data_IF_121016679132
#
_entry.id   IF_121016679132
#
_cell.length_a   1.000
_cell.length_b   1.000
_cell.length_c   1.000
_cell.angle_alpha   90.00
_cell.angle_beta   90.00
_cell.angle_gamma   90.00
#
_symmetry.space_group_name_H-M   'P 1'
#
loop_
_entity.id
_entity.type
_entity.pdbx_description
1 polymer ?
#
# COMPACT_ATOMS: atom_id res chain seq x y z
N UNK A 1 29.07 1.56 -10.00
CA UNK A 1 28.35 1.39 -11.06
C UNK A 1 27.15 2.56 -10.45
N UNK A 2 26.24 3.51 -11.54
CA UNK A 2 25.27 4.47 -11.45
C UNK A 2 23.78 3.77 -11.68
N UNK A 3 22.75 4.55 -11.47
CA UNK A 3 21.20 3.54 -11.52
C UNK A 3 20.60 5.15 -11.36
N UNK A 4 20.12 5.81 -12.88
CA UNK A 4 19.10 7.15 -12.70
C UNK A 4 17.53 6.79 -13.20
N UNK A 5 16.47 6.88 -12.62
CA UNK A 5 14.98 6.67 -12.49
C UNK A 5 14.33 7.81 -11.97
N UNK A 6 13.10 7.66 -12.41
CA UNK A 6 11.75 8.37 -12.36
C UNK A 6 11.80 7.73 -10.56
N UNK A 7 11.26 9.02 -9.88
CA UNK A 7 10.36 8.58 -8.36
C UNK A 7 9.26 9.26 -8.46
N UNK A 8 7.91 8.59 -7.94
CA UNK A 8 6.91 9.35 -7.74
C UNK A 8 6.64 10.67 -7.19
N UNK A 9 7.96 11.45 -6.61
CA UNK A 9 7.99 12.95 -6.31
C UNK A 9 9.00 13.38 -7.43
N UNK A 10 10.19 13.07 -8.41
CA UNK A 10 10.78 13.58 -9.18
C UNK A 10 11.94 12.22 -9.09
N UNK A 11 13.23 12.48 -8.71
CA UNK A 11 14.02 11.80 -9.67
C UNK A 11 15.00 10.81 -8.96
N UNK A 12 15.92 10.02 -9.08
CA UNK A 12 16.40 9.03 -8.23
C UNK A 12 17.75 9.21 -8.66
N UNK A 13 18.88 9.43 -8.12
CA UNK A 13 19.92 8.97 -8.58
C UNK A 13 20.97 7.94 -7.31
N UNK A 14 21.47 7.32 -7.94
CA UNK A 14 21.75 6.21 -6.68
C UNK A 14 23.21 6.06 -7.72
N UNK A 15 24.08 6.00 -6.61
CA UNK A 15 25.97 6.12 -7.11
C UNK A 15 26.46 4.97 -5.79
N UNK A 16 26.56 3.50 -6.41
CA UNK A 16 27.49 2.80 -5.61
C UNK A 16 28.77 1.84 -6.35
N UNK A 17 29.73 1.26 -5.36
CA UNK A 17 30.85 0.75 -5.66
C UNK A 17 31.96 1.21 -4.64
N UNK A 18 33.09 0.78 -5.13
CA UNK A 18 34.47 1.48 -4.25
C UNK A 18 34.36 2.82 -4.25
N UNK A 19 34.73 3.15 -3.00
CA UNK A 19 34.74 4.59 -2.58
C UNK A 19 35.61 5.61 -3.39
N UNK A 20 37.03 5.47 -3.14
CA UNK A 20 38.00 6.27 -4.19
C UNK A 20 37.76 6.74 -5.31
N UNK A 21 36.61 6.57 -6.10
CA UNK A 21 36.31 7.55 -7.20
C UNK A 21 34.76 7.70 -7.20
N UNK A 22 33.98 7.06 -6.07
CA UNK A 22 33.07 7.31 -6.47
C UNK A 22 32.04 8.60 -6.17
N UNK A 23 32.61 9.65 -5.55
CA UNK A 23 32.44 11.74 -5.64
C UNK A 23 32.62 11.96 -7.34
N UNK A 24 34.03 11.67 -7.77
CA UNK A 24 33.95 11.77 -9.03
C UNK A 24 32.81 11.27 -9.94
N UNK A 25 32.53 9.68 -9.96
CA UNK A 25 31.37 9.27 -10.55
C UNK A 25 30.30 10.07 -10.81
N UNK A 26 29.87 10.52 -9.01
CA UNK A 26 28.48 11.30 -8.90
C UNK A 26 28.42 12.65 -9.27
N UNK A 27 29.56 13.15 -9.42
CA UNK A 27 30.03 14.69 -10.05
C UNK A 27 29.43 14.77 -11.50
N UNK A 28 30.06 12.90 -12.35
CA UNK A 28 29.96 13.31 -13.81
C UNK A 28 28.13 12.87 -14.03
N UNK A 29 27.67 12.37 -12.83
CA UNK A 29 26.38 11.84 -13.54
C UNK A 29 25.36 12.85 -13.24
N UNK A 30 25.49 13.84 -12.10
CA UNK A 30 24.30 14.78 -11.57
C UNK A 30 24.98 16.37 -12.49
N UNK A 31 26.12 16.48 -12.94
CA UNK A 31 26.12 17.40 -14.23
C UNK A 31 25.61 16.69 -15.38
N UNK A 32 25.86 15.78 -16.00
CA UNK A 32 25.04 15.62 -16.93
C UNK A 32 23.69 15.41 -16.92
N UNK A 33 23.04 14.91 -15.65
CA UNK A 33 21.89 15.22 -15.74
C UNK A 33 21.48 16.98 -15.71
N UNK A 34 22.01 17.96 -15.04
CA UNK A 34 21.47 19.01 -15.11
C UNK A 34 21.62 19.59 -16.50
N UNK A 35 22.68 19.10 -17.44
CA UNK A 35 23.26 19.43 -18.62
C UNK A 35 22.80 18.82 -19.54
N UNK A 36 21.64 18.08 -19.42
CA UNK A 36 21.02 16.86 -20.53
C UNK A 36 20.64 17.76 -21.75
N UNK A 37 21.34 17.11 -22.80
CA UNK A 37 21.18 17.81 -24.11
C UNK A 37 20.75 16.55 -24.81
N UNK A 38 19.39 17.08 -25.46
CA UNK A 38 18.11 16.12 -26.27
C UNK A 38 18.87 15.85 -27.30
N UNK A 39 19.32 14.82 -27.66
CA UNK A 39 19.53 14.21 -29.20
C UNK A 39 18.54 14.26 -29.66
N UNK A 40 17.58 14.55 -30.85
CA UNK A 40 16.68 14.52 -31.88
C UNK A 40 16.84 12.98 -32.16
N UNK A 41 17.75 12.17 -32.57
CA UNK A 41 17.64 11.10 -33.45
C UNK A 41 17.72 9.92 -31.59
N UNK A 42 18.38 10.24 -30.88
CA UNK A 42 18.08 9.38 -29.79
C UNK A 42 16.84 9.04 -29.15
N UNK A 43 15.99 11.06 -28.65
CA UNK A 43 15.23 10.58 -28.30
C UNK A 43 14.01 9.86 -29.46
N UNK A 44 13.97 9.83 -30.56
CA UNK A 44 13.13 9.08 -31.18
C UNK A 44 13.59 7.45 -31.31
N UNK A 45 14.59 6.99 -31.29
CA UNK A 45 14.50 5.77 -30.96
C UNK A 45 14.15 5.37 -29.56
N UNK A 46 14.53 6.11 -28.39
CA UNK A 46 13.99 5.87 -27.08
C UNK A 46 12.68 6.10 -26.74
N UNK A 47 11.96 6.70 -27.03
CA UNK A 47 10.66 7.48 -27.56
C UNK A 47 9.44 5.98 -28.51
N UNK A 48 10.36 4.95 -29.37
CA UNK A 48 9.93 4.10 -30.15
C UNK A 48 9.97 3.05 -29.39
N UNK A 49 10.75 2.46 -28.63
CA UNK A 49 11.20 1.54 -27.49
C UNK A 49 9.92 2.00 -26.60
N UNK A 50 9.64 3.26 -26.09
CA UNK A 50 8.88 3.29 -24.59
C UNK A 50 7.39 2.84 -25.73
N UNK A 51 6.83 3.56 -26.49
CA UNK A 51 5.64 3.48 -27.58
C UNK A 51 5.60 1.85 -27.40
N UNK A 52 6.62 0.82 -27.94
CA UNK A 52 6.43 -0.55 -28.24
C UNK A 52 6.51 -1.07 -26.90
N UNK A 53 6.83 -1.04 -25.37
CA UNK A 53 7.14 -1.23 -24.30
C UNK A 53 5.62 -0.96 -24.03
N UNK A 54 4.92 0.47 -23.84
CA UNK A 54 3.27 0.35 -23.43
C UNK A 54 2.78 -0.76 -24.32
N UNK A 55 2.47 -0.28 -25.77
CA UNK A 55 1.88 -1.74 -26.63
C UNK A 55 1.88 -2.70 -26.43
N UNK A 56 2.86 -3.11 -25.94
CA UNK A 56 3.36 -4.81 -25.36
C UNK A 56 3.33 -5.37 -24.35
N UNK A 57 2.35 -3.91 -23.16
CA UNK A 57 2.84 -4.34 -21.77
C UNK A 57 1.08 -4.92 -21.46
N UNK A 58 -0.25 -4.33 -22.55
CA UNK A 58 -0.99 -5.08 -22.61
C UNK A 58 -1.22 -6.61 -22.53
N UNK A 59 0.15 -7.11 -23.43
CA UNK A 59 0.07 -8.96 -24.10
C UNK A 59 0.96 -9.09 -23.14
N UNK A 60 1.50 -8.30 -22.10
CA UNK A 60 2.39 -9.42 -21.15
C UNK A 60 1.63 -10.18 -20.13
N UNK A 61 1.79 -11.11 -19.89
CA UNK A 61 1.42 -12.19 -18.66
C UNK A 61 0.14 -11.59 -17.61
N UNK A 62 -0.97 -12.03 -17.56
CA UNK A 62 -1.67 -11.70 -16.41
C UNK A 62 -1.76 -10.78 -15.13
N UNK A 63 -0.63 -11.92 -14.27
CA UNK A 63 -0.04 -11.16 -12.74
C UNK A 63 1.06 -10.19 -13.02
N UNK A 64 1.89 -9.85 -14.24
CA UNK A 64 2.13 -8.81 -14.67
C UNK A 64 1.77 -7.51 -14.80
N UNK A 65 0.46 -7.40 -14.94
CA UNK A 65 -0.51 -6.10 -15.64
C UNK A 65 -1.38 -6.13 -14.60
N UNK A 66 -1.88 -7.01 -13.40
CA UNK A 66 -2.58 -7.14 -12.39
C UNK A 66 -2.35 -5.92 -11.26
N UNK A 67 -0.79 -5.73 -11.14
CA UNK A 67 -0.42 -4.68 -10.06
C UNK A 67 -0.72 -3.48 -10.81
N UNK A 68 -0.12 -3.10 -11.98
CA UNK A 68 -0.99 -2.13 -12.65
C UNK A 68 -2.33 -1.29 -12.26
N UNK A 69 -2.82 -2.13 -12.03
CA UNK A 69 -3.98 -1.64 -12.08
C UNK A 69 -4.86 -1.62 -10.17
N UNK A 70 -4.27 -2.44 -9.83
CA UNK A 70 -4.31 -2.58 -8.52
C UNK A 70 -3.65 -0.82 -7.67
N UNK A 71 -2.89 -0.10 -7.98
CA UNK A 71 -2.32 0.98 -8.00
C UNK A 71 -3.27 1.63 -8.05
N UNK A 72 -4.10 1.68 -8.65
CA UNK A 72 -5.43 2.58 -8.69
C UNK A 72 -6.13 2.75 -7.86
N UNK A 73 -6.46 1.50 -6.72
CA UNK A 73 -7.07 1.47 -5.39
C UNK A 73 -6.17 1.63 -4.87
N UNK A 74 -5.47 1.38 -4.40
CA UNK A 74 -4.26 2.11 -2.91
C UNK A 74 -4.19 3.55 -3.07
N UNK A 75 -3.55 3.96 -4.58
CA UNK A 75 -2.52 5.27 -4.58
C UNK A 75 -3.97 6.45 -4.76
N UNK A 76 -3.83 7.95 -4.11
CA UNK A 76 -4.41 9.02 -4.02
C UNK A 76 -4.57 9.13 -6.18
N UNK A 77 -3.30 9.46 -6.25
CA UNK A 77 -2.62 9.17 -8.08
C UNK A 77 -2.21 8.09 -9.06
N UNK A 78 -2.65 7.82 -9.79
CA UNK A 78 -2.35 6.59 -10.49
C UNK A 78 -2.73 7.41 -12.37
N UNK A 79 -1.27 6.52 -12.74
CA UNK A 79 -2.03 6.66 -14.25
C UNK A 79 -1.15 5.89 -15.02
N UNK A 80 -2.78 5.05 -15.47
CA UNK A 80 -2.23 3.45 -16.62
C UNK A 80 -1.40 3.48 -17.64
N UNK A 81 -1.23 2.81 -18.25
CA UNK A 81 -0.38 2.42 -19.85
C UNK A 81 -1.32 2.87 -20.87
N UNK A 82 -2.67 2.20 -20.55
CA UNK A 82 -3.69 3.01 -21.75
C UNK A 82 -4.18 4.56 -21.49
N UNK A 83 -3.72 5.48 -20.90
CA UNK A 83 -3.48 7.07 -20.64
C UNK A 83 -2.27 7.45 -21.25
N UNK A 84 -1.24 6.99 -20.88
CA UNK A 84 0.06 7.15 -21.29
C UNK A 84 0.23 7.28 -22.56
N UNK A 85 -0.40 5.68 -23.26
CA UNK A 85 -0.05 5.60 -24.35
C UNK A 85 0.16 6.55 -25.84
N UNK A 86 -1.56 7.27 -25.81
CA UNK A 86 -2.03 8.34 -26.18
C UNK A 86 -0.96 9.87 -26.44
N UNK A 87 -0.89 9.59 -24.66
CA UNK A 87 0.04 11.28 -24.55
C UNK A 87 1.55 11.31 -25.29
N UNK A 88 1.85 9.97 -24.72
CA UNK A 88 3.23 10.25 -25.21
C UNK A 88 3.46 9.99 -27.07
N UNK A 89 2.51 9.87 -27.70
CA UNK A 89 2.64 10.22 -29.40
C UNK A 89 2.37 11.43 -29.60
N UNK A 90 2.55 12.24 -28.58
CA UNK A 90 2.70 13.90 -28.95
C UNK A 90 3.59 14.74 -27.95
N UNK A 91 4.19 14.25 -27.82
CA UNK A 91 5.63 14.85 -26.82
C UNK A 91 7.04 14.12 -27.70
N UNK A 92 8.07 15.27 -27.60
CA UNK A 92 9.16 15.78 -28.55
C UNK A 92 9.78 15.47 -28.03
N UNK A 93 11.10 16.17 -28.60
CA UNK A 93 12.21 16.15 -27.99
C UNK A 93 12.77 17.52 -27.55
N UNK A 94 11.82 18.73 -28.15
CA UNK A 94 12.30 19.76 -27.73
C UNK A 94 11.16 19.83 -26.74
N UNK A 95 10.13 19.09 -26.10
CA UNK A 95 9.34 19.39 -24.79
C UNK A 95 10.51 18.46 -23.69
N UNK A 96 11.15 17.78 -24.25
CA UNK A 96 12.09 17.05 -22.80
C UNK A 96 13.11 17.92 -22.28
N UNK A 97 13.50 18.50 -23.83
CA UNK A 97 15.19 19.46 -23.54
C UNK A 97 14.32 20.70 -22.76
N UNK A 98 12.99 21.06 -22.89
CA UNK A 98 12.28 22.21 -22.16
C UNK A 98 11.83 21.86 -20.35
N UNK A 99 11.59 20.71 -20.11
CA UNK A 99 10.97 20.33 -18.96
C UNK A 99 11.74 20.16 -18.48
N UNK A 100 13.47 19.24 -18.66
CA UNK A 100 14.20 18.80 -17.63
C UNK A 100 15.14 19.83 -16.70
N UNK A 101 15.45 21.19 -17.39
CA UNK A 101 15.50 22.34 -16.21
C UNK A 101 14.39 22.81 -15.37
N UNK A 102 13.30 22.43 -15.82
CA UNK A 102 11.94 22.95 -14.82
C UNK A 102 12.05 22.07 -13.23
N UNK A 103 12.22 20.42 -13.66
CA UNK A 103 11.90 19.54 -12.85
C UNK A 103 13.56 19.96 -11.65
N UNK A 104 14.52 20.64 -12.18
CA UNK A 104 15.87 21.02 -11.17
C UNK A 104 15.72 22.69 -10.89
N UNK A 105 14.86 22.89 -11.49
CA UNK A 105 15.08 24.71 -10.62
C UNK A 105 14.52 25.38 -9.40
N UNK A 106 13.48 24.23 -9.39
CA UNK A 106 12.93 24.08 -7.58
C UNK A 106 12.96 23.06 -6.82
N UNK A 107 13.78 22.54 -6.29
CA UNK A 107 13.66 21.05 -5.68
C UNK A 107 13.96 20.77 -4.39
N UNK A 108 13.29 19.58 -3.77
CA UNK A 108 14.36 19.54 -2.61
C UNK A 108 15.35 18.54 -2.86
N UNK A 109 16.43 18.64 -2.28
CA UNK A 109 17.19 17.21 -2.27
C UNK A 109 17.72 16.24 -0.68
N UNK A 110 16.95 15.37 -1.16
CA UNK A 110 17.42 14.15 0.33
C UNK A 110 18.65 13.27 -0.41
N UNK A 111 19.81 12.97 0.68
CA UNK A 111 20.83 11.92 0.38
C UNK A 111 20.94 11.16 1.22
N UNK A 112 20.94 9.75 1.08
CA UNK A 112 21.97 8.92 1.84
C UNK A 112 23.01 8.57 1.74
N UNK A 113 24.12 8.74 2.18
CA UNK A 113 25.09 8.37 1.97
C UNK A 113 25.84 7.12 3.42
N UNK A 114 25.68 6.05 3.08
CA UNK A 114 26.01 4.70 3.83
C UNK A 114 27.71 4.56 3.21
N UNK A 115 28.04 3.56 3.89
CA UNK A 115 28.96 2.48 3.59
C UNK A 115 30.56 2.88 4.51
N UNK A 116 31.77 2.95 3.47
CA UNK A 116 33.47 3.35 4.18
C UNK A 116 33.36 4.97 3.92
N UNK A 117 32.68 5.76 4.74
CA UNK A 117 32.90 7.09 4.57
C UNK A 117 32.83 8.12 5.98
N UNK A 118 33.53 8.43 5.97
CA UNK A 118 33.73 9.71 7.17
C UNK A 118 32.72 10.65 6.86
N UNK A 119 31.91 11.42 8.12
CA UNK A 119 31.30 12.12 8.25
C UNK A 119 31.18 13.31 7.00
N UNK A 120 32.25 13.68 7.35
CA UNK A 120 32.78 14.85 6.62
C UNK A 120 32.66 14.76 4.93
N UNK A 121 32.66 13.48 4.36
CA UNK A 121 33.12 12.78 3.05
C UNK A 121 31.44 12.95 2.54
N UNK A 122 30.68 12.24 3.60
CA UNK A 122 29.01 12.67 3.57
C UNK A 122 28.84 14.45 3.31
N UNK A 123 29.51 15.30 4.19
CA UNK A 123 28.88 16.47 3.87
C UNK A 123 29.36 17.03 2.54
N UNK A 124 30.83 16.69 1.97
CA UNK A 124 31.14 16.89 1.11
C UNK A 124 30.64 16.38 -0.07
N UNK A 125 29.69 15.15 -0.29
CA UNK A 125 28.89 14.62 -1.17
C UNK A 125 27.57 15.87 -1.54
N UNK A 126 27.12 16.17 -0.43
CA UNK A 126 26.07 17.05 -0.16
C UNK A 126 26.12 18.18 -0.89
N UNK A 127 27.55 18.89 -0.13
CA UNK A 127 27.84 20.24 -0.87
C UNK A 127 28.28 20.37 -2.26
N UNK A 128 28.63 18.94 -3.04
CA UNK A 128 29.11 18.78 -4.14
C UNK A 128 27.91 18.94 -4.90
N UNK A 129 26.73 18.10 -4.87
CA UNK A 129 25.49 17.84 -5.64
C UNK A 129 24.39 19.19 -5.70
N UNK A 130 24.29 19.97 -4.36
CA UNK A 130 24.11 20.82 -4.43
C UNK A 130 24.54 22.27 -4.87
N UNK A 131 25.89 22.21 -4.67
CA UNK A 131 26.81 23.37 -6.02
C UNK A 131 26.77 22.50 -7.55
N UNK A 132 26.48 20.97 -7.35
CA UNK A 132 26.09 20.71 -9.18
C UNK A 132 24.99 20.99 -9.72
N UNK A 133 23.92 20.69 -8.75
CA UNK A 133 22.45 21.13 -9.23
C UNK A 133 22.00 22.46 -8.96
N UNK A 134 22.33 23.56 -8.26
CA UNK A 134 21.90 24.80 -8.09
C UNK A 134 20.83 25.00 -8.02
N UNK A 135 19.48 24.15 -7.44
CA UNK A 135 18.66 24.55 -7.18
C UNK A 135 17.98 25.57 -6.39
N UNK A 136 16.62 26.36 -6.25
CA UNK A 136 16.46 27.12 -5.67
C UNK A 136 15.59 25.92 -4.50
N UNK A 137 15.53 26.47 -2.72
CA UNK A 137 15.22 25.98 -2.23
C UNK A 137 13.30 26.08 -2.59
N UNK A 138 12.95 24.29 -2.42
CA UNK A 138 11.13 24.18 -2.40
C UNK A 138 10.95 24.13 -0.88
N UNK A 139 9.79 25.12 -0.85
CA UNK A 139 9.51 25.43 0.56
C UNK A 139 8.79 24.04 1.23
N UNK A 140 9.04 23.97 2.56
CA UNK A 140 8.38 22.68 3.22
C UNK A 140 6.38 22.81 3.21
N UNK A 141 6.16 23.71 2.65
CA UNK A 141 4.33 23.16 2.09
C UNK A 141 4.40 22.95 0.74
N UNK A 142 5.56 23.00 0.26
CA UNK A 142 5.29 22.98 -1.56
C UNK A 142 5.86 21.36 -1.24
N UNK A 143 6.52 20.67 -0.97
CA UNK A 143 6.80 19.14 -0.38
C UNK A 143 5.47 18.34 -1.09
N UNK A 144 5.64 17.40 -1.93
CA UNK A 144 4.30 16.42 -2.08
C UNK A 144 4.45 15.77 -1.18
N UNK A 145 3.29 15.26 -0.37
CA UNK A 145 2.75 14.69 0.74
C UNK A 145 2.30 13.25 0.09
N UNK A 146 3.15 11.95 0.17
CA UNK A 146 1.86 10.80 0.16
C UNK A 146 0.45 10.42 0.75
N UNK A 147 -0.31 10.31 -0.25
CA UNK A 147 -1.73 9.80 0.01
C UNK A 147 -2.13 8.98 -0.04
N UNK A 148 -3.12 8.00 -0.13
CA UNK A 148 -3.83 7.16 -0.59
C UNK A 148 -5.45 6.77 -0.34
N UNK A 149 -6.19 5.79 -0.95
CA UNK A 149 -7.78 6.12 -0.46
C UNK A 149 -7.75 5.67 0.95
N UNK A 150 -9.44 6.24 1.24
CA UNK A 150 -9.50 5.28 2.78
C UNK A 150 -11.10 4.41 2.13
N UNK A 151 -11.04 3.42 2.14
CA UNK A 151 -12.12 2.39 2.23
C UNK A 151 -12.62 2.44 3.52
N UNK A 152 -13.66 2.44 3.12
CA UNK A 152 -15.28 2.33 3.80
C UNK A 152 -15.02 1.14 4.61
N UNK A 153 -15.20 0.85 5.97
CA UNK A 153 -15.49 -0.41 6.44
C UNK A 153 -16.72 -1.37 5.89
N UNK A 154 -16.42 -2.52 5.88
CA UNK A 154 -17.66 -3.50 5.03
C UNK A 154 -17.81 -3.04 3.78
N UNK A 155 -16.66 -2.15 3.13
CA UNK A 155 -16.88 -2.09 0.91
C UNK A 155 -16.15 -3.57 0.62
N UNK A 156 -17.14 -3.78 -0.52
CA UNK A 156 -16.37 -4.76 -1.09
C UNK A 156 -16.60 -4.41 -2.73
N UNK A 157 -15.48 -4.22 -3.68
CA UNK A 157 -15.47 -3.55 -4.37
C UNK A 157 -14.49 -4.94 -5.37
N UNK A 158 -15.30 -4.65 -7.12
CA UNK A 158 -15.16 -5.27 -7.68
C UNK A 158 -14.33 -4.50 -9.28
N UNK A 159 -13.11 -4.72 -9.62
CA UNK A 159 -12.69 -4.06 -11.33
C UNK A 159 -12.32 -5.60 -11.94
N UNK A 160 -12.99 -5.42 -12.78
CA UNK A 160 -12.87 -6.73 -14.00
C UNK A 160 -12.53 -5.58 -15.03
N UNK A 161 -11.18 -6.50 -15.84
CA UNK A 161 -10.55 -6.02 -16.88
C UNK A 161 -10.57 -7.11 -18.09
N UNK A 162 -11.02 -7.38 -19.24
CA UNK A 162 -10.79 -7.96 -20.15
C UNK A 162 -9.10 -8.04 -20.64
N UNK A 163 -8.62 -8.73 -20.35
CA UNK A 163 -7.23 -9.34 -21.17
C UNK A 163 -7.24 -9.17 -22.94
N UNK A 164 -6.03 -8.39 -23.49
CA UNK A 164 -6.43 -7.57 -24.78
C UNK A 164 -5.81 -9.07 -25.69
N UNK A 165 -4.34 -10.23 -24.69
CA UNK A 165 -3.94 -11.05 -25.20
C UNK A 165 -4.86 -12.32 -26.05
N UNK A 166 -5.37 -12.28 -27.34
CA UNK A 166 -6.20 -13.21 -27.67
C UNK A 166 -6.33 -14.85 -27.41
N UNK A 167 -4.66 -15.17 -27.20
CA UNK A 167 -4.17 -16.35 -27.45
C UNK A 167 -3.85 -17.10 -26.06
N UNK A 168 -4.14 -16.24 -25.08
CA UNK A 168 -3.84 -16.27 -23.29
C UNK A 168 -5.22 -16.89 -22.88
N UNK A 169 -5.32 -18.10 -22.16
CA UNK A 169 -6.52 -18.88 -21.94
C UNK A 169 -6.44 -18.42 -20.58
N UNK A 170 -5.58 -17.90 -19.84
CA UNK A 170 -5.48 -17.67 -18.13
C UNK A 170 -6.15 -16.12 -17.97
N UNK A 171 -6.64 -16.47 -16.87
CA UNK A 171 -7.13 -15.31 -15.98
C UNK A 171 -6.34 -15.20 -15.04
N UNK A 172 -6.58 -13.93 -14.42
CA UNK A 172 -5.51 -13.45 -13.05
C UNK A 172 -6.51 -12.99 -11.99
N UNK A 173 -6.58 -13.34 -10.86
CA UNK A 173 -7.16 -12.45 -9.73
C UNK A 173 -5.88 -11.90 -8.30
N UNK A 174 -6.51 -11.05 -8.02
CA UNK A 174 -5.47 -9.92 -7.05
C UNK A 174 -6.63 -9.81 -6.12
N UNK A 175 -6.85 -10.71 -5.10
CA UNK A 175 -8.07 -10.47 -4.00
C UNK A 175 -7.40 -9.67 -2.99
N UNK A 176 -7.37 -8.11 -2.25
CA UNK A 176 -6.76 -7.44 -1.46
C UNK A 176 -7.97 -7.10 -0.46
N UNK A 177 -7.35 -7.47 0.87
CA UNK A 177 -8.13 -7.22 1.84
C UNK A 177 -7.52 -5.88 2.49
N UNK A 178 -8.47 -4.91 2.80
CA UNK A 178 -7.92 -3.73 3.69
C UNK A 178 -8.16 -4.09 4.75
N UNK A 179 -6.82 -3.39 5.77
CA UNK A 179 -6.72 -3.73 7.29
C UNK A 179 -6.61 -2.00 8.08
N UNK A 180 -6.58 -1.14 6.98
CA UNK A 180 -6.52 0.06 8.24
C UNK A 180 -5.10 0.67 7.39
N UNK A 181 -4.40 1.63 8.32
CA UNK A 181 -3.58 2.50 7.75
C UNK A 181 -2.14 1.74 8.16
N UNK A 182 -1.10 1.53 7.24
CA UNK A 182 0.02 1.16 7.45
C UNK A 182 1.13 1.64 8.63
N UNK A 183 0.80 3.00 9.79
CA UNK A 183 0.92 3.66 10.63
C UNK A 183 0.86 2.61 12.08
N UNK A 184 -0.47 2.29 11.97
CA UNK A 184 -1.21 1.57 12.90
C UNK A 184 -0.09 0.13 13.40
N UNK A 185 0.68 0.42 14.21
CA UNK A 185 1.82 -0.64 14.45
C UNK A 185 1.46 -1.79 15.09
N UNK A 186 -0.13 -2.00 15.71
CA UNK A 186 -0.33 -3.37 16.03
C UNK A 186 -1.12 -3.83 15.20
N UNK A 187 -1.78 -3.00 14.15
CA UNK A 187 -2.82 -3.88 12.69
C UNK A 187 -1.51 -4.07 11.92
N UNK A 188 -0.53 -3.48 11.41
CA UNK A 188 0.54 -3.76 10.87
C UNK A 188 1.45 -5.24 11.51
N UNK A 189 1.76 -5.17 13.07
CA UNK A 189 2.14 -6.57 13.44
C UNK A 189 1.59 -7.75 13.34
N UNK A 190 -0.09 -7.59 13.36
CA UNK A 190 -0.86 -8.71 13.01
C UNK A 190 -1.01 -9.14 11.67
N UNK A 191 -1.15 -8.42 10.97
CA UNK A 191 -1.11 -7.97 9.57
C UNK A 191 0.62 -9.11 8.76
N UNK A 192 1.61 -8.75 9.41
CA UNK A 192 3.26 -9.48 9.16
C UNK A 192 2.86 -10.80 9.36
N UNK A 193 2.48 -10.82 11.16
CA UNK A 193 2.16 -12.55 11.46
C UNK A 193 1.45 -12.78 10.95
N UNK A 194 0.07 -13.02 10.51
CA UNK A 194 -1.03 -13.40 9.52
C UNK A 194 -0.21 -13.99 8.00
N UNK A 195 0.38 -13.13 7.77
CA UNK A 195 1.25 -13.12 6.05
C UNK A 195 2.19 -14.15 6.42
N UNK A 196 2.87 -14.20 7.26
CA UNK A 196 3.90 -15.15 8.01
C UNK A 196 3.20 -16.65 8.35
N UNK A 197 2.16 -17.12 8.80
CA UNK A 197 1.29 -18.08 9.08
C UNK A 197 0.95 -18.75 8.24
N UNK A 198 0.06 -17.50 6.82
CA UNK A 198 -0.68 -18.00 5.80
C UNK A 198 0.12 -18.53 4.64
N UNK A 199 1.73 -17.96 4.45
CA UNK A 199 2.13 -17.96 3.37
C UNK A 199 2.43 -19.40 2.70
N UNK A 200 3.06 -20.64 3.83
CA UNK A 200 3.09 -21.97 3.29
C UNK A 200 1.78 -22.45 3.13
N UNK A 201 0.85 -22.22 3.74
CA UNK A 201 -0.96 -22.91 3.82
C UNK A 201 -1.51 -22.47 2.36
N UNK A 202 -1.32 -20.90 2.67
CA UNK A 202 -1.61 -20.68 1.02
C UNK A 202 -1.38 -21.43 -0.46
N UNK A 203 -0.31 -21.52 -0.33
CA UNK A 203 0.68 -21.46 -1.66
C UNK A 203 0.48 -23.43 -1.71
N UNK A 204 0.49 -23.92 -0.44
CA UNK A 204 -0.12 -25.82 -0.43
C UNK A 204 -1.40 -26.08 -0.83
N UNK A 205 -2.08 -25.26 -0.17
CA UNK A 205 -3.76 -25.12 -0.52
C UNK A 205 -4.52 -24.88 -1.95
N UNK A 206 -3.76 -23.78 -2.35
CA UNK A 206 -4.12 -23.53 -3.70
C UNK A 206 -3.67 -23.84 -5.09
N UNK A 207 -2.21 -23.95 -4.39
CA UNK A 207 -1.09 -24.07 -5.61
C UNK A 207 -1.01 -25.87 -5.74
N UNK A 208 -0.29 -26.65 -4.29
CA UNK A 208 -0.34 -27.85 -4.56
C UNK A 208 -1.65 -28.76 -4.92
N UNK A 209 -2.48 -28.68 -3.42
CA UNK A 209 -3.33 -29.36 -3.64
C UNK A 209 -4.56 -29.39 -4.45
N UNK A 210 -5.37 -27.94 -5.05
CA UNK A 210 -6.32 -27.79 -5.74
C UNK A 210 -5.60 -27.12 -6.87
N UNK A 211 -4.06 -26.97 -7.33
CA UNK A 211 -3.39 -27.29 -8.68
C UNK A 211 -4.02 -25.75 -9.25
N UNK A 212 -4.59 -24.75 -8.79
CA UNK A 212 -5.45 -24.30 -9.43
C UNK A 212 -4.48 -22.61 -10.10
N UNK A 213 -2.69 -22.78 -10.49
CA UNK A 213 -1.93 -22.20 -11.48
C UNK A 213 -0.19 -22.30 -10.23
N UNK A 214 0.43 -22.46 -11.46
CA UNK A 214 1.79 -22.42 -10.88
C UNK A 214 1.98 -20.74 -10.15
N UNK A 215 1.41 -19.64 -10.51
CA UNK A 215 1.40 -18.53 -9.83
C UNK A 215 0.27 -18.40 -8.88
N UNK A 216 0.74 -18.74 -7.93
CA UNK A 216 0.24 -18.05 -6.37
C UNK A 216 0.99 -17.37 -5.52
N UNK A 217 0.26 -16.39 -5.07
CA UNK A 217 1.15 -15.57 -4.20
C UNK A 217 0.14 -14.97 -3.09
N UNK A 218 1.01 -14.80 -2.01
CA UNK A 218 0.05 -14.49 -0.91
C UNK A 218 0.93 -13.98 0.21
N UNK A 219 0.53 -12.67 0.64
CA UNK A 219 0.82 -11.80 1.67
C UNK A 219 1.10 -10.38 2.13
N UNK A 220 1.18 -9.52 3.10
CA UNK A 220 0.94 -8.29 3.40
C UNK A 220 1.64 -7.35 2.27
N UNK A 221 0.27 -6.65 1.80
CA UNK A 221 0.87 -5.49 0.76
C UNK A 221 0.68 -4.25 2.02
N UNK A 222 1.81 -3.29 1.97
CA UNK A 222 2.38 -2.13 2.74
C UNK A 222 2.98 -0.84 1.83
N UNK A 223 2.06 -0.16 1.00
CA UNK A 223 1.97 0.76 0.58
C UNK A 223 1.40 2.59 1.03
N UNK A 224 2.31 3.66 0.70
CA UNK A 224 2.11 4.57 1.45
C UNK A 224 1.69 4.98 2.87
N UNK A 225 0.25 4.82 2.83
CA UNK A 225 -1.13 4.34 3.85
C UNK A 225 -1.82 3.19 4.10
N UNK A 226 -1.68 2.63 2.97
CA UNK A 226 -2.35 1.67 2.52
C UNK A 226 -1.64 0.32 3.57
N UNK A 227 -2.66 -0.53 4.35
CA UNK A 227 -2.02 -1.88 4.76
C UNK A 227 -2.93 -2.63 4.14
N UNK A 228 -2.66 -3.88 4.00
CA UNK A 228 -3.68 -4.71 3.66
C UNK A 228 -3.18 -6.09 3.31
N UNK A 229 -4.10 -7.28 3.13
CA UNK A 229 -3.51 -8.80 2.80
C UNK A 229 -3.86 -9.11 1.17
N UNK A 230 -2.46 -9.59 0.46
CA UNK A 230 -3.14 -9.38 -1.17
C UNK A 230 -2.90 -11.35 -1.22
N UNK A 231 -4.10 -12.04 -2.01
CA UNK A 231 -3.85 -13.34 -2.54
C UNK A 231 -3.92 -13.08 -4.40
N UNK A 232 -2.97 -13.44 -4.72
CA UNK A 232 -2.99 -13.56 -6.29
C UNK A 232 -2.65 -14.88 -6.86
N UNK A 233 -3.37 -15.30 -7.48
CA UNK A 233 -3.74 -16.32 -8.54
C UNK A 233 -3.72 -15.69 -9.92
N UNK A 234 -3.04 -16.53 -10.66
CA UNK A 234 -2.99 -16.60 -12.38
C UNK A 234 -3.71 -18.60 -12.24
N UNK A 235 -4.36 -18.66 -13.41
CA UNK A 235 -4.90 -19.65 -13.97
C UNK A 235 -5.76 -19.52 -15.13
N UNK A 236 -6.35 -20.68 -15.58
CA UNK A 236 -7.23 -21.13 -16.53
C UNK A 236 -8.58 -21.02 -15.96
N UNK A 237 -8.64 -21.03 -14.71
CA UNK A 237 -9.82 -20.78 -13.83
C UNK A 237 -10.51 -19.58 -14.09
N UNK A 238 -11.38 -19.68 -14.49
CA UNK A 238 -12.36 -17.74 -14.24
C UNK A 238 -12.04 -16.95 -13.35
N UNK A 239 -11.88 -16.08 -12.92
CA UNK A 239 -11.79 -14.85 -11.87
C UNK A 239 -13.21 -15.48 -10.63
N UNK A 240 -14.25 -15.58 -11.23
CA UNK A 240 -15.71 -15.62 -9.95
C UNK A 240 -14.95 -17.44 -9.25
N UNK A 241 -14.74 -18.13 -9.83
CA UNK A 241 -14.50 -19.42 -9.39
C UNK A 241 -12.77 -19.24 -8.45
N UNK A 242 -11.94 -18.53 -8.84
CA UNK A 242 -11.05 -18.21 -7.80
C UNK A 242 -10.68 -17.44 -6.96
N UNK A 243 -11.66 -16.29 -6.97
CA UNK A 243 -12.70 -16.19 -5.84
C UNK A 243 -13.08 -16.43 -4.50
N UNK A 244 -13.84 -17.52 -4.74
CA UNK A 244 -14.62 -18.45 -3.97
C UNK A 244 -13.51 -19.32 -3.50
N UNK A 245 -12.63 -20.17 -4.20
CA UNK A 245 -11.05 -20.95 -3.78
C UNK A 245 -10.54 -20.12 -2.54
N UNK A 246 -10.54 -18.94 -3.01
CA UNK A 246 -9.81 -17.45 -2.31
C UNK A 246 -10.58 -17.44 -0.36
N UNK A 247 -11.90 -17.36 -0.50
CA UNK A 247 -12.77 -17.39 0.39
C UNK A 247 -12.54 -18.34 0.98
N UNK A 248 -12.85 -19.73 0.63
CA UNK A 248 -12.36 -21.06 0.73
C UNK A 248 -11.37 -21.65 2.20
N UNK A 249 -10.33 -20.65 1.49
CA UNK A 249 -9.26 -21.20 1.94
C UNK A 249 -8.86 -20.28 3.28
N UNK A 250 -9.52 -18.78 3.46
CA UNK A 250 -9.44 -18.23 4.34
C UNK A 250 -10.30 -18.66 5.96
N UNK A 251 -11.64 -19.15 4.83
CA UNK A 251 -12.03 -19.90 6.07
C UNK A 251 -11.72 -21.15 6.84
N UNK A 252 -11.08 -21.76 6.14
CA UNK A 252 -10.12 -23.35 6.11
C UNK A 252 -8.80 -22.56 7.32
N UNK A 253 -8.33 -21.78 7.10
CA UNK A 253 -7.02 -21.36 8.09
C UNK A 253 -7.52 -20.47 9.12
N UNK A 254 -8.91 -19.65 9.16
CA UNK A 254 -9.62 -19.34 10.70
C UNK A 254 -9.86 -20.87 11.22
N UNK A 255 -10.08 -21.72 10.73
CA UNK A 255 -10.28 -22.64 11.86
C UNK A 255 -9.07 -23.46 12.33
N UNK A 256 -7.99 -23.44 11.28
CA UNK A 256 -6.85 -23.61 12.14
C UNK A 256 -5.97 -22.92 12.74
N UNK A 257 -6.73 -21.56 12.94
CA UNK A 257 -5.87 -20.16 13.68
C UNK A 257 -6.67 -20.76 14.64
N UNK A 258 -8.46 -20.96 14.87
CA UNK A 258 -8.59 -21.12 16.29
C UNK A 258 -8.18 -22.53 17.12
N UNK A 259 -8.41 -23.74 16.00
CA UNK A 259 -7.72 -25.11 16.57
C UNK A 259 -6.20 -24.82 16.75
N UNK A 260 -5.23 -23.89 17.04
CA UNK A 260 -3.74 -23.81 17.21
C UNK A 260 -3.41 -23.03 18.17
N UNK A 261 -2.98 -24.68 18.89
CA UNK A 261 -1.99 -24.14 20.40
C UNK A 261 -1.42 -23.05 20.56
N UNK A 262 -1.81 -22.49 21.98
CA UNK A 262 -0.47 -21.49 22.20
C UNK A 262 0.68 -21.66 21.97
N UNK A 263 1.75 -23.01 21.73
CA UNK A 263 2.72 -23.15 21.69
C UNK A 263 3.01 -23.42 20.24
N UNK A 264 2.62 -23.50 19.32
CA UNK A 264 2.28 -23.22 17.81
C UNK A 264 2.38 -21.83 17.63
N UNK A 265 1.43 -21.48 18.38
CA UNK A 265 1.28 -19.97 17.84
C UNK A 265 2.49 -18.94 18.21
N UNK A 266 3.27 -19.13 19.59
CA UNK A 266 3.82 -18.74 19.78
C UNK A 266 5.60 -19.12 19.21
N UNK A 267 5.19 -20.12 18.80
CA UNK A 267 6.94 -20.40 17.50
C UNK A 267 6.44 -19.66 16.88
N UNK A 268 5.48 -19.12 16.25
CA UNK A 268 5.42 -18.25 15.15
C UNK A 268 6.04 -16.97 15.01
N UNK A 269 5.64 -16.38 16.21
CA UNK A 269 5.61 -15.53 17.01
C UNK A 269 6.92 -14.99 16.97
N UNK A 270 7.81 -15.86 17.53
CA UNK A 270 9.22 -16.37 17.20
C UNK A 270 9.92 -16.02 16.26
N UNK A 271 9.48 -17.14 15.36
CA UNK A 271 9.86 -17.06 14.08
C UNK A 271 10.00 -15.71 13.09
N UNK A 272 8.72 -15.57 12.99
CA UNK A 272 8.64 -13.81 12.40
C UNK A 272 9.59 -12.96 13.22
N UNK A 273 9.84 -12.95 14.43
CA UNK A 273 10.56 -11.79 15.20
C UNK A 273 11.97 -12.21 14.78
N UNK A 274 12.74 -13.26 15.02
CA UNK A 274 13.81 -13.75 14.54
C UNK A 274 13.80 -13.40 12.81
N UNK A 275 13.38 -13.57 11.94
CA UNK A 275 13.65 -12.78 10.74
C UNK A 275 13.31 -11.42 10.67
N UNK A 276 12.55 -10.50 11.23
CA UNK A 276 13.12 -9.37 11.47
C UNK A 276 14.03 -8.49 11.88
N UNK A 277 14.74 -9.63 13.06
CA UNK A 277 15.40 -9.20 13.80
C UNK A 277 16.83 -9.26 12.83
N UNK A 278 16.68 -10.38 12.17
CA UNK A 278 18.02 -10.92 11.56
C UNK A 278 19.06 -9.25 10.57
N UNK A 279 20.14 -9.99 11.17
CA UNK A 279 21.39 -9.18 10.75
C UNK A 279 21.24 -9.01 8.96
N UNK A 280 21.23 -7.95 8.55
CA UNK A 280 21.61 -7.44 7.41
C UNK A 280 23.10 -8.26 6.55
N UNK A 281 22.66 -8.89 5.81
CA UNK A 281 24.32 -9.66 5.06
C UNK A 281 25.03 -8.78 4.88
N UNK A 282 24.84 -7.75 3.87
CA UNK A 282 25.77 -7.13 3.07
C UNK A 282 24.77 -5.31 3.01
N UNK A 283 26.16 -4.70 2.58
CA UNK A 283 25.97 -3.27 2.76
C UNK A 283 24.80 -2.55 1.77
N UNK A 284 24.43 -3.79 0.70
CA UNK A 284 23.45 -3.30 -0.08
C UNK A 284 21.97 -3.95 0.43
N UNK A 285 21.74 -4.67 1.49
CA UNK A 285 20.80 -4.93 2.02
C UNK A 285 21.03 -3.72 2.95
N UNK A 286 21.62 -3.34 3.53
CA UNK A 286 21.56 -1.95 4.75
C UNK A 286 21.15 -0.97 3.70
N UNK A 287 21.81 -0.16 2.13
CA UNK A 287 21.26 0.66 1.51
C UNK A 287 19.56 0.41 1.40
N UNK A 288 19.34 -0.94 0.77
CA UNK A 288 17.59 -0.85 0.94
C UNK A 288 16.87 -0.62 1.80
N UNK A 289 17.38 -1.07 3.46
CA UNK A 289 16.63 -0.83 4.65
C UNK A 289 16.44 0.78 4.71
N UNK A 290 17.65 1.00 4.58
CA UNK A 290 17.48 2.43 5.04
C UNK A 290 16.46 3.22 3.66
N UNK A 291 16.90 3.29 2.50
CA UNK A 291 16.27 3.97 1.47
C UNK A 291 14.83 3.60 1.43
N UNK A 292 14.67 2.65 1.72
CA UNK A 292 12.90 2.01 1.61
C UNK A 292 11.71 2.83 3.22
N UNK A 293 12.55 3.16 4.15
CA UNK A 293 12.23 4.39 4.90
C UNK A 293 12.61 6.31 4.81
N UNK A 294 13.20 6.17 3.76
CA UNK A 294 13.32 7.41 3.21
C UNK A 294 12.47 7.31 2.47
N UNK A 295 12.48 6.77 1.16
CA UNK A 295 11.63 6.81 0.04
C UNK A 295 10.17 6.88 0.20
N UNK A 296 9.59 6.09 1.80
CA UNK A 296 8.50 6.35 2.23
C UNK A 296 8.31 7.75 2.79
N UNK A 297 8.96 8.43 3.43
CA UNK A 297 8.83 9.35 4.28
C UNK A 297 8.51 9.33 5.73
N UNK A 298 8.76 7.87 5.53
CA UNK A 298 8.39 6.80 7.44
C UNK A 298 9.50 7.39 8.00
N UNK A 299 10.48 7.36 7.85
CA UNK A 299 12.12 7.24 8.64
C UNK A 299 11.64 6.83 10.19
N UNK A 300 11.59 5.75 9.75
CA UNK A 300 10.71 4.77 10.70
C UNK A 300 12.70 3.94 11.03
N UNK A 301 13.27 4.07 11.23
CA UNK A 301 14.88 3.23 11.07
C UNK A 301 14.94 2.15 12.29
N UNK A 302 14.33 2.45 13.18
CA UNK A 302 14.04 1.35 14.47
C UNK A 302 12.83 0.57 14.28
N UNK A 303 12.10 0.57 13.39
CA UNK A 303 10.93 -0.19 13.15
C UNK A 303 10.51 -1.67 13.41
N UNK A 304 11.54 -2.19 12.89
CA UNK A 304 12.05 -3.53 12.76
C UNK A 304 12.34 -3.94 14.62
N UNK A 305 12.98 -3.22 15.47
CA UNK A 305 13.64 -3.33 16.82
C UNK A 305 12.09 -2.75 17.57
N UNK A 306 11.27 -1.24 17.07
CA UNK A 306 10.08 -1.06 17.66
C UNK A 306 9.35 -2.18 18.48
N UNK A 307 8.77 -2.12 19.51
CA UNK A 307 7.38 -2.60 20.14
C UNK A 307 6.55 -2.54 19.50
N UNK A 308 5.44 -3.09 19.10
CA UNK A 308 4.26 -2.78 19.23
C UNK A 308 3.57 -1.94 20.19
N UNK A 309 3.13 -0.75 20.14
CA UNK A 309 2.51 -0.23 21.33
C UNK A 309 1.21 -0.58 20.99
N UNK A 310 0.96 -1.32 22.43
CA UNK A 310 -0.50 -1.82 22.08
C UNK A 310 -1.78 -0.49 22.63
N UNK A 311 -3.01 -0.50 22.20
CA UNK A 311 -3.77 0.42 21.77
C UNK A 311 -4.03 0.87 23.05
N UNK A 312 -3.74 1.99 23.91
CA UNK A 312 -4.71 2.34 25.26
C UNK A 312 -6.08 2.31 24.97
N UNK A 313 -6.41 1.97 26.45
CA UNK A 313 -8.40 1.73 26.67
C UNK A 313 -9.00 3.20 25.94
N UNK A 314 -8.65 4.17 25.92
CA UNK A 314 -8.58 5.27 25.28
C UNK A 314 -8.85 5.41 23.98
N UNK A 315 -7.71 4.80 22.70
CA UNK A 315 -7.60 4.43 21.45
C UNK A 315 -8.60 3.33 21.15
N UNK A 316 -9.05 2.89 21.77
CA UNK A 316 -10.19 1.50 21.33
C UNK A 316 -11.38 1.93 21.74
N UNK A 317 -11.48 3.03 23.02
CA UNK A 317 -12.79 3.47 22.97
C UNK A 317 -13.14 4.67 22.41
N UNK A 318 -12.46 5.05 21.40
CA UNK A 318 -12.19 6.13 20.54
C UNK A 318 -12.71 5.43 18.75
N UNK A 319 -12.05 4.60 18.52
CA UNK A 319 -12.29 3.48 17.54
C UNK A 319 -13.66 3.61 17.83
N UNK A 320 -13.84 2.73 18.61
CA UNK A 320 -15.27 2.21 18.69
C UNK A 320 -16.37 3.11 18.82
N UNK A 321 -16.02 4.31 19.44
CA UNK A 321 -16.83 5.58 19.29
C UNK A 321 -17.05 6.11 17.52
N UNK A 322 -16.35 5.90 17.01
CA UNK A 322 -15.81 6.37 15.28
C UNK A 322 -17.15 5.31 14.63
N UNK A 323 -17.27 4.27 15.11
CA UNK A 323 -18.24 3.08 14.43
C UNK A 323 -19.39 3.31 14.70
N UNK A 324 -20.16 4.03 15.66
CA UNK A 324 -20.71 4.56 16.35
C UNK A 324 -21.55 5.43 15.75
N UNK A 325 -20.87 6.20 14.37
CA UNK A 325 -20.92 7.72 14.40
C UNK A 325 -22.31 7.34 12.74
N UNK A 326 -23.58 6.46 13.46
CA UNK A 326 -24.30 6.05 12.68
C UNK A 326 -25.67 6.93 14.11
N UNK A 327 -25.71 7.85 13.85
CA UNK A 327 -26.91 8.92 14.81
C UNK A 327 -26.15 9.64 16.11
N UNK A 328 -25.29 10.66 15.89
CA UNK A 328 -24.51 11.63 16.83
C UNK A 328 -26.00 12.15 17.06
N UNK A 329 -26.32 11.60 18.49
CA UNK A 329 -26.83 12.61 19.73
C UNK A 329 -27.32 12.04 21.36
N UNK A 330 -27.14 10.93 21.41
CA UNK A 330 -27.41 10.59 22.40
C UNK A 330 -26.52 9.71 23.90
N UNK A 331 -26.47 11.11 24.61
CA UNK A 331 -25.27 11.17 26.08
C UNK A 331 -25.71 9.56 26.57
N UNK A 332 -26.67 8.64 26.24
CA UNK A 332 -27.04 7.08 26.89
C UNK A 332 -26.42 6.24 26.49
N UNK A 333 -25.82 6.81 25.32
CA UNK A 333 -24.75 5.68 24.78
C UNK A 333 -23.08 5.88 25.13
N UNK A 334 -22.91 6.61 25.54
CA UNK A 334 -21.53 7.25 26.03
C UNK A 334 -21.31 6.51 27.84
N UNK A 335 -22.10 6.86 28.12
CA UNK A 335 -22.59 6.50 29.97
C UNK A 335 -22.32 5.16 29.57
N UNK A 336 -23.15 3.98 28.72
CA UNK A 336 -23.31 2.92 28.63
C UNK A 336 -21.58 2.24 28.10
N UNK A 337 -21.27 2.77 27.76
CA UNK A 337 -19.57 2.32 26.82
C UNK A 337 -18.24 2.80 28.36
N UNK A 338 -18.62 3.98 29.01
CA UNK A 338 -17.72 3.95 30.13
C UNK A 338 -18.62 3.45 31.29
N UNK A 339 -17.17 2.50 31.24
CA UNK A 339 -17.11 1.33 32.36
C UNK A 339 -16.80 -0.47 31.99
N UNK A 340 -16.68 -0.55 30.64
CA UNK A 340 -16.82 -1.50 30.13
C UNK A 340 -15.35 -2.08 30.05
N UNK A 341 -15.11 -3.43 30.30
CA UNK A 341 -13.56 -4.05 30.26
C UNK A 341 -13.10 -4.93 29.24
N UNK A 342 -14.04 -5.47 28.64
CA UNK A 342 -13.65 -6.07 27.64
C UNK A 342 -14.21 -6.08 26.22
N UNK A 343 -13.97 -6.30 25.34
CA UNK A 343 -14.16 -6.32 23.58
C UNK A 343 -15.31 -6.83 23.93
N UNK A 344 -15.85 -7.97 24.50
CA UNK A 344 -17.49 -8.61 24.58
C UNK A 344 -18.37 -8.14 24.88
N UNK A 345 -17.67 -7.39 26.19
CA UNK A 345 -18.75 -6.97 26.95
C UNK A 345 -19.30 -5.00 26.08
N UNK A 346 -18.29 -4.78 25.54
CA UNK A 346 -18.55 -3.64 24.36
C UNK A 346 -19.43 -3.93 23.68
N UNK A 347 -19.35 -5.23 22.79
CA UNK A 347 -20.37 -5.67 21.49
C UNK A 347 -21.75 -6.17 22.70
N UNK A 348 -21.77 -6.55 23.50
CA UNK A 348 -22.76 -6.47 24.18
C UNK A 348 -23.82 -5.29 24.79
N UNK A 349 -22.88 -4.00 25.00
CA UNK A 349 -23.54 -2.72 25.51
C UNK A 349 -24.01 -2.00 23.95
N UNK A 350 -23.02 -2.43 23.16
CA UNK A 350 -23.70 -1.72 21.61
C UNK A 350 -25.43 -2.57 21.17
N UNK A 351 -25.01 -4.34 21.75
CA UNK A 351 -26.09 -4.58 21.67
C UNK A 351 -27.41 -3.98 22.80
N UNK A 352 -27.57 -3.94 23.78
CA UNK A 352 -27.94 -3.37 24.68
C UNK A 352 -28.67 -2.06 24.59
N UNK A 353 -27.56 -1.06 23.80
CA UNK A 353 -28.22 0.45 23.34
C UNK A 353 -29.47 0.46 22.49
N UNK A 354 -28.60 -0.34 21.58
CA UNK A 354 -29.45 -0.68 19.95
C UNK A 354 -31.38 -0.98 20.02
N UNK A 355 -31.21 -2.19 21.20
CA UNK A 355 -32.31 -2.85 21.70
C UNK A 355 -33.44 -1.86 22.50
N UNK A 356 -32.76 -1.75 23.69
CA UNK A 356 -32.80 -1.09 24.88
C UNK A 356 -33.42 0.30 25.34
N UNK A 357 -32.99 0.86 24.47
CA UNK A 357 -32.88 2.47 23.76
C UNK A 357 -33.42 3.11 23.14
N UNK A 358 -32.80 3.06 22.03
CA UNK A 358 -33.48 2.78 20.28
C UNK A 358 -34.37 2.16 20.10
N UNK A 359 -34.90 0.90 20.56
CA UNK A 359 -35.65 0.46 20.36
C UNK A 359 -35.81 0.04 18.47
N UNK A 360 -34.44 -0.21 18.29
CA UNK A 360 -34.45 -0.57 16.52
C UNK A 360 -35.16 -1.79 15.81
N UNK A 361 -35.08 -1.98 15.11
CA UNK A 361 -36.00 -3.41 14.60
C UNK A 361 -34.63 -4.51 14.62
N UNK A 362 -35.20 -5.67 15.26
CA UNK A 362 -34.18 -7.00 15.56
C UNK A 362 -33.02 -6.90 14.27
N UNK A 363 -33.92 -6.61 12.64
CA UNK A 363 -33.02 -7.12 11.92
C UNK A 363 -32.16 -5.52 11.38
N UNK A 364 -32.16 -5.10 11.89
CA UNK A 364 -31.38 -3.57 12.07
C UNK A 364 -30.51 -3.51 12.82
N UNK A 365 -30.65 -3.94 13.97
CA UNK A 365 -30.18 -3.90 15.32
C UNK A 365 -28.66 -5.13 15.16
N UNK A 366 -29.04 -6.50 14.69
CA UNK A 366 -28.36 -7.49 14.20
C UNK A 366 -27.49 -7.20 13.06
N UNK A 367 -27.67 -6.07 12.19
CA UNK A 367 -27.01 -5.48 10.97
C UNK A 367 -25.89 -5.10 11.66
N UNK A 368 -25.96 -3.78 12.58
CA UNK A 368 -25.27 -3.27 13.18
C UNK A 368 -24.22 -3.71 14.15
N UNK A 369 -25.07 -4.78 14.95
CA UNK A 369 -24.32 -5.66 15.61
C UNK A 369 -23.45 -6.22 15.34
N UNK A 370 -23.69 -6.49 14.00
CA UNK A 370 -22.44 -7.33 13.07
C UNK A 370 -21.08 -6.50 12.45
N UNK A 371 -21.57 -5.28 11.90
CA UNK A 371 -20.67 -4.49 11.79
C UNK A 371 -19.83 -4.29 12.74
N UNK A 372 -20.50 -3.97 14.07
CA UNK A 372 -19.38 -3.76 15.19
C UNK A 372 -18.60 -5.04 15.82
N UNK A 373 -19.27 -6.27 15.56
CA UNK A 373 -18.48 -7.32 15.45
C UNK A 373 -17.63 -7.45 14.87
N UNK A 374 -17.48 -7.97 13.19
CA UNK A 374 -16.63 -7.63 12.64
C UNK A 374 -15.65 -6.81 12.73
N UNK A 375 -15.40 -5.39 13.42
CA UNK A 375 -14.90 -4.18 13.65
C UNK A 375 -13.82 -4.78 15.44
N UNK A 376 -14.46 -5.35 15.85
CA UNK A 376 -13.88 -5.90 17.28
C UNK A 376 -13.06 -6.93 17.41
N UNK A 377 -12.96 -7.74 15.76
CA UNK A 377 -12.65 -8.95 15.13
C UNK A 377 -13.11 -10.40 16.08
N UNK A 378 -14.56 -10.25 15.85
CA UNK A 378 -15.45 -11.34 16.78
C UNK A 378 -16.45 -12.32 15.76
N UNK A 379 -16.48 -11.72 14.24
CA UNK A 379 -17.66 -11.56 13.60
C UNK A 379 -17.13 -12.94 12.10
N UNK A 380 -18.01 -13.83 12.04
CA UNK A 380 -17.92 -14.78 11.34
C UNK A 380 -18.96 -14.61 9.96
N UNK A 381 -17.98 -15.08 8.76
CA UNK A 381 -18.74 -14.10 7.52
C UNK A 381 -19.07 -15.31 6.66
N UNK A 382 -20.37 -14.88 5.90
CA UNK A 382 -20.75 -15.92 5.11
C UNK A 382 -20.92 -16.06 3.91
N UNK A 383 -21.20 -16.30 2.77
CA UNK A 383 -20.86 -16.10 1.23
C UNK A 383 -21.48 -15.41 0.62
N UNK A 384 -21.41 -14.34 -0.26
CA UNK A 384 -21.88 -12.85 -1.02
C UNK A 384 -22.82 -13.11 -2.28
N UNK A 385 -23.69 -12.02 -2.37
CA UNK A 385 -24.61 -12.61 -3.54
C UNK A 385 -24.29 -11.59 -4.54
N UNK A 386 -24.56 -11.68 -5.99
CA UNK A 386 -24.19 -11.10 -7.08
C UNK A 386 -23.97 -9.88 -7.02
N UNK A 387 -22.90 -8.75 -7.32
CA UNK A 387 -22.71 -7.68 -7.91
C UNK A 387 -23.54 -6.92 -8.23
N UNK A 388 -23.96 -5.59 -7.52
CA UNK A 388 -24.30 -4.44 -7.99
C UNK A 388 -23.83 -3.10 -8.90
N UNK A 389 -23.69 -2.38 -9.93
CA UNK A 389 -23.23 -1.74 -10.67
C UNK A 389 -23.99 -0.27 -9.78
N UNK A 390 -22.74 0.31 -10.28
CA UNK A 390 -22.41 1.92 -9.44
C UNK A 390 -23.05 2.98 -10.79
N UNK A 391 -24.02 3.92 -10.82
CA UNK A 391 -24.35 4.61 -11.67
C UNK A 391 -23.60 6.06 -11.10
N UNK A 392 -23.33 6.75 -11.74
CA UNK A 392 -22.92 7.72 -11.56
C UNK A 392 -23.30 9.21 -10.82
N UNK A 393 -23.97 9.00 -9.69
CA UNK A 393 -24.85 9.85 -9.23
C UNK A 393 -25.14 9.06 -7.64
N UNK A 394 -24.48 8.33 -7.42
CA UNK A 394 -24.76 7.41 -6.03
C UNK A 394 -23.17 7.60 -5.48
N UNK A 395 -23.87 8.19 -3.91
CA UNK A 395 -22.39 8.42 -3.18
C UNK A 395 -22.07 7.18 -2.51
N UNK A 396 -20.48 6.93 -2.73
CA UNK A 396 -20.33 5.08 -2.20
C UNK A 396 -20.74 4.65 -0.59
N UNK A 397 -20.42 5.84 0.05
CA UNK A 397 -21.40 5.75 1.55
C UNK A 397 -22.85 5.60 1.49
N UNK A 398 -23.68 5.56 0.41
CA UNK A 398 -24.81 4.71 0.59
C UNK A 398 -25.18 3.24 0.02
N UNK A 399 -23.88 2.83 -0.64
CA UNK A 399 -24.01 0.86 -1.19
C UNK A 399 -23.18 0.51 -0.49
N UNK A 400 -22.80 0.37 0.91
CA UNK A 400 -21.91 -0.17 1.96
C UNK A 400 -22.84 -1.33 2.79
N UNK A 401 -22.76 -2.65 1.92
CA UNK A 401 -23.32 -3.46 2.34
C UNK A 401 -22.22 -4.60 2.10
N UNK A 402 -21.23 -5.09 2.47
CA UNK A 402 -20.08 -6.24 2.38
C UNK A 402 -20.73 -7.26 1.53
N UNK A 403 -21.71 -7.82 1.62
CA UNK A 403 -22.79 -9.10 0.84
C UNK A 403 -22.69 -9.00 -0.40
N UNK A 404 -22.98 -7.54 -0.71
CA UNK A 404 -23.36 -6.97 -2.22
C UNK A 404 -22.04 -6.16 -2.63
N UNK A 405 -20.94 -7.02 -3.51
CA UNK A 405 -20.07 -6.46 -4.06
C UNK A 405 -20.43 -5.54 -5.22
N UNK A 406 -19.91 -4.40 -5.66
CA UNK A 406 -19.82 -3.33 -6.06
C UNK A 406 -18.87 -3.04 -7.39
N UNK A 407 -19.50 -3.32 -8.26
CA UNK A 407 -18.73 -3.17 -10.00
C UNK A 407 -18.40 -2.01 -10.09
N UNK A 408 -16.91 -1.76 -10.26
CA UNK A 408 -16.44 -0.44 -11.03
C UNK A 408 -16.35 -0.44 -12.34
N UNK A 409 -17.03 0.60 -12.87
CA UNK A 409 -17.14 0.75 -14.32
C UNK A 409 -16.25 1.75 -15.15
N UNK A 410 -16.00 2.77 -14.09
CA UNK A 410 -15.01 3.51 -13.98
C UNK A 410 -14.27 4.28 -13.19
N UNK A 411 -13.35 3.91 -12.86
CA UNK A 411 -12.21 4.35 -11.96
C UNK A 411 -11.92 5.26 -11.33
N UNK A 412 -11.91 6.26 -11.87
CA UNK A 412 -11.90 7.61 -11.65
C UNK A 412 -12.82 8.35 -11.07
N UNK A 413 -14.23 8.35 -11.64
CA UNK A 413 -15.80 8.46 -10.90
C UNK A 413 -15.48 7.95 -9.36
N UNK A 414 -15.07 6.57 -9.60
CA UNK A 414 -15.26 5.76 -8.73
C UNK A 414 -13.90 6.29 -7.03
N UNK A 415 -12.91 6.70 -8.12
CA UNK A 415 -11.80 7.52 -7.04
C UNK A 415 -12.35 8.34 -6.71
N UNK A 416 -13.03 9.88 -7.25
CA UNK A 416 -13.29 10.92 -7.03
C UNK A 416 -14.53 10.95 -5.64
N UNK A 417 -15.22 9.95 -5.78
CA UNK A 417 -16.04 9.63 -4.70
C UNK A 417 -15.10 9.15 -3.48
N UNK A 418 -14.19 8.67 -3.50
CA UNK A 418 -13.25 7.93 -1.82
C UNK A 418 -13.00 8.96 -1.34
N UNK A 419 -13.00 8.61 -0.36
CA UNK A 419 -12.13 9.81 0.94
C UNK A 419 -10.56 9.46 0.93
N UNK A 420 -10.10 10.54 0.68
CA UNK A 420 -8.46 10.13 0.60
C UNK A 420 -7.48 10.68 1.82
N UNK A 421 -6.66 9.74 2.59
CA UNK A 421 -6.09 9.99 3.72
C UNK A 421 -5.46 11.42 4.15
N UNK A 422 -5.01 11.91 5.26
CA UNK A 422 -4.52 13.24 5.66
C UNK A 422 -3.33 12.49 5.05
N UNK A 423 -2.30 13.56 4.97
CA UNK A 423 -0.74 13.11 4.54
C UNK A 423 0.08 12.43 5.25
N UNK A 424 0.86 11.61 4.82
CA UNK A 424 1.61 10.84 5.56
C UNK A 424 2.28 11.35 6.90
N UNK A 425 1.95 10.69 7.93
CA UNK A 425 2.81 11.29 9.45
C UNK A 425 3.94 10.78 9.10
N UNK A 426 4.94 11.25 9.52
CA UNK A 426 6.37 10.84 9.78
C UNK A 426 6.36 10.22 10.63
N UNK A 427 7.21 8.99 10.81
CA UNK A 427 6.98 8.32 11.83
C UNK A 427 8.10 9.12 13.23
N UNK A 428 9.06 10.06 12.78
CA UNK A 428 10.48 11.20 13.39
C UNK A 428 10.70 11.94 12.46
N UNK A 429 10.53 13.75 12.86
CA UNK A 429 11.23 14.14 12.05
C UNK A 429 12.91 14.05 11.31
N UNK A 430 13.29 14.31 10.32
CA UNK A 430 14.58 13.85 9.59
C UNK A 430 15.80 15.12 10.91
N UNK A 431 14.97 15.94 11.01
CA UNK A 431 15.97 17.13 11.78
C UNK A 431 16.36 16.51 13.61
N UNK A 432 15.96 15.39 13.84
CA UNK A 432 16.14 14.37 14.93
C UNK A 432 17.34 13.44 14.76
N UNK A 433 17.77 13.69 13.66
CA UNK A 433 19.30 12.44 13.18
C UNK A 433 19.99 13.27 12.50
N UNK A 434 19.66 14.97 12.36
CA UNK A 434 21.22 15.89 12.37
C UNK A 434 21.60 15.57 13.56
N UNK A 435 22.70 15.74 13.17
CA UNK A 435 24.01 16.09 13.93
C UNK A 435 24.71 17.13 13.68
N UNK A 436 23.90 18.05 14.83
CA UNK A 436 24.01 19.70 14.84
C UNK A 436 25.36 20.13 15.01
N UNK A 437 25.83 20.20 13.78
CA UNK A 437 27.64 20.65 13.56
C UNK A 437 28.00 21.76 13.86
#
# INVERSE_FOLDING_TARGET
MYNFTNHIRGLLIDVSGYNDKLDVLLEKVVLQVRGLEVSEDRFKIIRDRMLRYLRNSEYAHPFNQVGTYSEQFEGEKSVTNDELLPELENVTAQNVQQFFPQILAQCHIEVLAHGNLYNEEALKIIDLVGRAIKPRRLLANQVPTRRGLIWPSGSNFINEKQFKGPRNINHCIEYSLYTGHRYDSVMRAKLLLFGHMTNEPCFNELRTIEQLGYVVFSGPSLDDVWSGYCILIQSEKGCRYLKGRIENFLNIFEQKLNDMSEEDFERHKRAMINNRMAKLENLSSGDSVFWNHIYSDSYGFLQAQAKAKEPSLGENKTAAAAVLNITADDEASQTRVEGVSSKKAISDAIAGHLTDDLKVEEEVADKVLDEAKAELGIADSGLSAPPQALNASTDVKEVVDASHPVLIENVHLWKASMQVSSDVRLERDLEEFVEVA
#
